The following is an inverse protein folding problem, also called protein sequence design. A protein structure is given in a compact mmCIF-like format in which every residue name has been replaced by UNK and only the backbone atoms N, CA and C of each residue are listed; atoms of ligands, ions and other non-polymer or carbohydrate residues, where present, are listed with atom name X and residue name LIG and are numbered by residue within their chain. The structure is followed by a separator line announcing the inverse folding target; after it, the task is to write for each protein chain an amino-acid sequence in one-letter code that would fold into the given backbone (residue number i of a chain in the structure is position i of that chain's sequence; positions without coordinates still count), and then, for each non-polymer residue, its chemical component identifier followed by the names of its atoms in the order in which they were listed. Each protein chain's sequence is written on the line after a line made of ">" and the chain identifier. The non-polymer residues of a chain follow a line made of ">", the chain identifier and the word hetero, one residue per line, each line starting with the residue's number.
data_IF_053352727523
#
_entry.id   IF_053352727523
#
_cell.length_a   1.000
_cell.length_b   1.000
_cell.length_c   1.000
_cell.angle_alpha   90.00
_cell.angle_beta   90.00
_cell.angle_gamma   90.00
#
_symmetry.space_group_name_H-M   'P 1'
#
loop_
_entity.id
_entity.type
_entity.pdbx_description
1 polymer ?
#
# COMPACT_ATOMS: atom_id res chain seq x y z
N UNK A 1 2.14 7.96 3.01
CA UNK A 1 1.98 6.74 4.21
C UNK A 1 0.59 7.48 4.58
N UNK A 2 -0.58 6.55 4.43
CA UNK A 2 -1.53 7.08 5.95
C UNK A 2 -1.50 6.49 7.17
N UNK A 3 -0.97 8.18 7.95
CA UNK A 3 -0.73 8.17 9.48
C UNK A 3 -2.27 8.88 10.19
N UNK A 4 -3.24 8.10 9.65
CA UNK A 4 -4.54 8.47 10.04
C UNK A 4 -5.12 7.17 11.00
N UNK A 5 -5.55 7.34 12.18
CA UNK A 5 -5.70 6.53 13.35
C UNK A 5 -7.09 5.95 13.47
N UNK A 6 -8.05 6.54 12.32
CA UNK A 6 -9.41 6.00 12.00
C UNK A 6 -9.35 5.36 10.89
N UNK A 7 -9.63 4.15 11.25
CA UNK A 7 -9.97 3.17 9.90
C UNK A 7 -11.02 3.87 8.95
N UNK A 8 -12.18 4.32 9.49
CA UNK A 8 -13.01 5.33 9.16
C UNK A 8 -12.41 6.33 7.54
N UNK A 9 -11.80 6.78 7.42
CA UNK A 9 -10.79 7.72 6.48
C UNK A 9 -10.37 6.58 5.66
N UNK A 10 -10.11 5.11 5.99
CA UNK A 10 -9.39 4.16 4.81
C UNK A 10 -10.56 4.58 3.12
N UNK A 11 -11.10 4.32 3.12
CA UNK A 11 -12.16 4.34 1.86
C UNK A 11 -11.99 5.60 1.00
N UNK A 12 -12.07 7.16 1.46
CA UNK A 12 -11.46 8.31 1.01
C UNK A 12 -9.93 8.34 0.87
N UNK A 13 -9.32 7.71 1.02
CA UNK A 13 -8.06 7.88 0.53
C UNK A 13 -7.91 6.45 -0.36
N UNK A 14 -7.79 5.18 -0.32
CA UNK A 14 -8.08 4.51 -1.64
C UNK A 14 -8.79 4.95 -2.79
N UNK A 15 -10.05 5.82 -2.64
CA UNK A 15 -10.62 6.37 -4.37
C UNK A 15 -10.00 7.41 -4.26
N UNK A 16 -8.96 8.11 -3.97
CA UNK A 16 -8.16 9.13 -4.24
C UNK A 16 -6.63 8.25 -4.99
N UNK A 17 -6.85 7.28 -5.43
CA UNK A 17 -5.76 6.37 -5.75
C UNK A 17 -4.20 6.63 -4.43
N UNK A 18 -4.23 6.59 -3.34
CA UNK A 18 -3.39 6.68 -2.48
C UNK A 18 -2.96 5.22 -2.03
N UNK A 19 -2.09 5.24 -2.37
CA UNK A 19 -1.21 3.78 -1.87
C UNK A 19 -0.89 3.75 -0.16
N UNK A 20 -1.77 2.55 0.68
CA UNK A 20 -1.40 2.31 1.95
C UNK A 20 0.15 1.48 2.12
N UNK A 21 0.45 2.21 2.96
CA UNK A 21 1.59 1.59 3.92
C UNK A 21 1.24 1.42 4.92
N UNK A 22 1.32 0.05 4.97
CA UNK A 22 0.61 -0.73 6.55
C UNK A 22 1.34 -1.89 7.16
N UNK A 23 0.94 -1.78 8.43
CA UNK A 23 1.47 -2.94 9.50
C UNK A 23 1.12 -4.10 8.73
N UNK A 24 1.53 -5.20 8.40
CA UNK A 24 1.03 -6.37 8.41
C UNK A 24 0.31 -7.32 9.27
N UNK A 25 0.32 -7.07 10.18
CA UNK A 25 -0.67 -7.20 11.65
C UNK A 25 -1.61 -5.91 12.02
N UNK A 26 -2.23 -5.09 10.76
CA UNK A 26 -2.89 -4.23 10.76
C UNK A 26 -4.39 -4.90 10.47
N UNK A 27 -5.49 -4.76 11.33
CA UNK A 27 -6.83 -5.61 11.17
C UNK A 27 -7.25 -5.25 9.81
N UNK A 28 -6.95 -4.87 8.68
CA UNK A 28 -7.77 -4.57 7.82
C UNK A 28 -6.49 -5.26 6.25
N UNK A 29 -5.70 -6.12 6.76
CA UNK A 29 -5.05 -7.08 6.05
C UNK A 29 -5.70 -8.07 5.24
N UNK A 30 -7.11 -8.63 5.06
CA UNK A 30 -8.00 -8.90 4.24
C UNK A 30 -8.59 -8.25 3.05
N UNK A 31 -8.55 -7.00 3.18
CA UNK A 31 -8.63 -5.93 2.36
C UNK A 31 -7.17 -5.35 1.57
N UNK A 32 -6.50 -4.85 1.93
CA UNK A 32 -4.99 -4.75 1.87
C UNK A 32 -4.51 -5.18 1.93
N UNK A 33 -3.89 -6.22 1.13
CA UNK A 33 -2.76 -6.97 0.37
C UNK A 33 -1.31 -6.20 -0.24
N UNK A 34 -0.81 -7.25 0.11
CA UNK A 34 1.11 -6.76 -0.51
C UNK A 34 0.86 -7.03 -2.04
N UNK A 35 1.29 -5.69 -2.42
CA UNK A 35 1.29 -5.70 -4.14
C UNK A 35 2.93 -6.29 -4.54
N UNK A 36 2.68 -7.73 -5.34
CA UNK A 36 3.25 -7.80 -6.54
C UNK A 36 3.44 -7.56 -8.06
N UNK A 37 4.10 -6.93 -8.09
CA UNK A 37 4.44 -6.21 -9.43
C UNK A 37 4.56 -7.37 -10.51
N UNK A 38 4.91 -8.58 -9.92
CA UNK A 38 4.80 -9.73 -11.18
C UNK A 38 3.70 -10.26 -11.78
N UNK A 39 3.14 -10.17 -10.79
CA UNK A 39 1.82 -10.83 -10.64
C UNK A 39 0.60 -9.77 -10.81
N UNK A 40 0.40 -8.51 -11.00
CA UNK A 40 -0.01 -7.19 -10.99
C UNK A 40 -1.65 -7.72 -9.68
N UNK A 41 -1.15 -8.28 -8.77
CA UNK A 41 -2.12 -7.96 -7.51
C UNK A 41 -1.56 -7.53 -6.25
N UNK A 42 -2.40 -6.99 -5.57
CA UNK A 42 -2.54 -6.76 -4.32
C UNK A 42 -2.60 -4.88 -4.59
N UNK A 43 -2.69 -4.03 -3.23
CA UNK A 43 -2.56 -2.72 -3.54
C UNK A 43 -2.46 -2.04 -2.15
N UNK A 44 -1.79 -2.84 -1.46
CA UNK A 44 -0.61 -1.69 -0.33
C UNK A 44 1.10 -2.32 -0.16
N UNK A 45 2.09 -1.63 0.54
CA UNK A 45 2.78 -2.33 0.68
C UNK A 45 3.38 -2.53 2.59
N UNK A 46 3.38 -3.60 2.74
CA UNK A 46 3.05 -4.06 4.41
C UNK A 46 4.54 -4.19 4.75
N UNK A 47 4.64 -3.40 6.10
CA UNK A 47 5.96 -3.76 6.65
C UNK A 47 5.65 -4.78 7.96
N UNK A 48 6.73 -5.02 8.54
CA UNK A 48 7.00 -6.53 9.12
C UNK A 48 6.50 -5.86 10.58
N UNK A 49 7.73 -5.67 11.03
CA UNK A 49 7.41 -4.76 12.44
C UNK A 49 7.04 -3.08 12.48
N UNK A 50 6.81 -2.67 13.83
CA UNK A 50 6.89 -1.20 13.61
C UNK A 50 7.53 -0.28 14.02
N UNK A 51 8.58 -0.56 13.57
CA UNK A 51 9.44 0.56 14.01
C UNK A 51 10.00 1.40 12.57
N UNK A 52 11.06 2.42 12.72
CA UNK A 52 11.15 3.25 11.60
C UNK A 52 12.01 2.67 10.34
N UNK A 53 12.34 1.92 10.57
CA UNK A 53 13.61 0.95 9.47
C UNK A 53 12.51 0.17 8.62
N UNK A 54 11.72 -0.30 9.07
CA UNK A 54 10.81 -1.52 7.85
C UNK A 54 9.70 -0.24 7.54
N UNK A 55 9.23 0.63 8.01
CA UNK A 55 8.22 1.56 7.60
C UNK A 55 9.14 2.57 6.11
N UNK A 56 10.41 2.83 6.34
CA UNK A 56 11.61 3.65 5.76
C UNK A 56 11.68 2.30 4.40
N UNK A 57 11.89 1.17 4.55
CA UNK A 57 11.80 -0.10 3.61
C UNK A 57 10.96 -0.16 2.87
N UNK A 58 9.36 0.31 3.38
CA UNK A 58 8.50 -0.34 2.91
C UNK A 58 8.04 0.99 1.79
N UNK A 59 8.62 2.30 2.14
CA UNK A 59 8.62 3.36 1.09
C UNK A 59 9.33 3.42 0.30
N UNK A 60 10.83 2.78 0.07
CA UNK A 60 11.74 2.52 -0.52
C UNK A 60 11.05 2.15 -1.52
N UNK A 61 10.40 0.46 -1.15
CA UNK A 61 9.87 -0.36 -2.44
C UNK A 61 8.75 -0.01 -3.08
N UNK A 62 7.81 0.70 -2.11
CA UNK A 62 6.72 1.88 -3.22
C UNK A 62 7.85 2.91 -4.23
N UNK A 63 8.77 3.66 -3.96
CA UNK A 63 9.23 4.22 -4.70
C UNK A 63 10.10 3.66 -5.92
N UNK A 64 10.39 2.53 -5.62
CA UNK A 64 11.15 1.48 -6.70
C UNK A 64 9.97 1.05 -7.50
N UNK A 65 9.01 1.07 -7.67
CA UNK A 65 8.24 0.57 -8.07
C UNK A 65 7.38 1.86 -9.10
N UNK A 66 7.22 2.52 -7.98
CA UNK A 66 7.08 4.01 -9.17
C UNK A 66 7.77 4.64 -10.22
N UNK A 67 9.06 3.51 -9.70
CA UNK A 67 9.91 3.83 -11.12
C UNK A 67 9.34 3.68 -12.41
N UNK A 68 8.24 2.55 -12.70
CA UNK A 68 7.72 1.32 -13.15
C UNK A 68 6.79 2.33 -13.64
N UNK A 69 6.27 3.11 -14.39
CA UNK A 69 4.82 3.45 -15.10
C UNK A 69 3.83 2.47 -15.14
N UNK A 70 4.52 1.42 -15.37
CA UNK A 70 3.09 0.11 -15.93
C UNK A 70 2.81 -0.29 -14.64
N UNK A 71 3.49 -1.11 -13.60
CA UNK A 71 3.43 -1.69 -12.55
C UNK A 71 2.97 -0.06 -11.39
N UNK A 72 3.23 1.02 -11.43
CA UNK A 72 2.90 1.76 -10.89
C UNK A 72 1.26 2.06 -11.04
N UNK A 73 0.70 2.46 -12.71
CA UNK A 73 -0.81 2.10 -13.00
C UNK A 73 -1.73 0.72 -12.76
N UNK A 74 -1.38 -0.31 -13.09
CA UNK A 74 -1.85 -1.56 -12.17
C UNK A 74 -2.23 -1.25 -10.96
N UNK A 75 -0.88 -1.20 -9.44
CA UNK A 75 -1.32 -0.37 -8.46
C UNK A 75 -2.11 0.28 -8.16
N UNK A 76 -2.40 1.64 -8.86
CA UNK A 76 -3.15 2.46 -8.39
C UNK A 76 -4.49 1.76 -9.19
N UNK A 77 -4.78 1.35 -10.01
CA UNK A 77 -6.04 0.51 -10.85
C UNK A 77 -6.47 -0.07 -9.90
N UNK A 78 -5.52 -1.12 -8.58
CA UNK A 78 -6.28 -2.16 -7.76
C UNK A 78 -6.26 -1.28 -6.73
N UNK A 79 -5.91 -0.45 -6.09
CA UNK A 79 -6.26 0.38 -5.37
C UNK A 79 -7.97 1.52 -5.27
N UNK A 80 -8.04 1.91 -6.45
CA UNK A 80 -9.49 2.06 -6.99
C UNK A 80 -10.46 0.92 -7.03
N UNK A 81 -9.84 0.42 -7.13
CA UNK A 81 -11.02 -1.34 -7.10
C UNK A 81 -11.10 -2.01 -5.45
N UNK A 82 -10.58 -1.75 -4.93
CA UNK A 82 -10.50 -2.28 -3.24
C UNK A 82 -11.85 -2.02 -2.81
#
# INVERSE_FOLDING_TARGET
>A
MICDKEASSLKKYLEKGVTPIISKNNPLKSILKEFDPAKNIGNSFLFESENKWQIFYSLVRYLENYKFPFDNRNLVKNILNT
#
